data_IF_776536624668
#
_entry.id   IF_776536624668
#
_cell.length_a   1.000
_cell.length_b   1.000
_cell.length_c   1.000
_cell.angle_alpha   90.00
_cell.angle_beta   90.00
_cell.angle_gamma   90.00
#
_symmetry.space_group_name_H-M   'P 1'
#
loop_
_entity.id
_entity.type
_entity.pdbx_description
1 polymer ?
#
# COMPACT_ATOMS: atom_id res chain seq x y z
N UNK A 1 34.33 -17.82 19.93
CA UNK A 1 33.63 -19.08 20.84
C UNK A 1 32.46 -19.24 19.57
N UNK A 2 32.33 -20.58 19.29
CA UNK A 2 31.02 -21.03 18.34
C UNK A 2 29.36 -21.28 18.99
N UNK A 3 29.92 -21.42 20.26
CA UNK A 3 28.81 -22.21 21.35
C UNK A 3 27.67 -21.49 21.40
N UNK A 4 28.39 -19.65 21.08
CA UNK A 4 27.07 -18.93 22.03
C UNK A 4 26.21 -18.42 20.63
N UNK A 5 26.45 -19.03 19.56
CA UNK A 5 25.93 -18.72 17.95
C UNK A 5 24.60 -19.65 18.03
N UNK A 6 25.13 -21.27 18.27
CA UNK A 6 23.91 -22.35 18.34
C UNK A 6 23.27 -21.83 19.06
N UNK A 7 23.57 -21.76 20.61
CA UNK A 7 22.20 -21.43 21.27
C UNK A 7 21.47 -20.28 21.33
N UNK A 8 21.91 -19.09 20.65
CA UNK A 8 20.90 -17.88 20.07
C UNK A 8 20.41 -18.52 19.15
N UNK A 9 20.78 -19.49 18.11
CA UNK A 9 20.02 -19.86 16.86
C UNK A 9 18.49 -20.81 17.12
N UNK A 10 19.09 -21.94 18.50
CA UNK A 10 18.00 -22.50 19.23
C UNK A 10 17.10 -21.58 20.26
N UNK A 11 17.76 -20.78 20.64
CA UNK A 11 16.53 -19.64 21.40
C UNK A 11 15.72 -19.00 20.34
N UNK A 12 16.06 -18.49 19.26
CA UNK A 12 15.68 -17.56 18.63
C UNK A 12 14.64 -19.27 17.42
N UNK A 13 14.44 -20.35 17.13
CA UNK A 13 13.86 -21.38 16.58
C UNK A 13 12.59 -21.73 18.17
N UNK A 14 12.98 -21.74 19.10
CA UNK A 14 11.87 -21.55 20.39
C UNK A 14 11.08 -20.43 20.36
N UNK A 15 11.26 -19.07 20.00
CA UNK A 15 10.54 -18.07 19.70
C UNK A 15 9.68 -18.36 18.79
N UNK A 16 10.37 -18.31 17.55
CA UNK A 16 9.49 -18.41 16.59
C UNK A 16 8.17 -19.81 16.58
N UNK A 17 8.74 -20.89 16.99
CA UNK A 17 6.99 -22.35 17.31
C UNK A 17 6.60 -21.15 18.59
N UNK A 18 6.79 -20.65 19.27
CA UNK A 18 5.93 -19.87 20.27
C UNK A 18 4.92 -18.56 19.56
N UNK A 19 5.59 -18.43 18.43
CA UNK A 19 4.83 -16.94 18.23
C UNK A 19 3.95 -18.22 17.27
N UNK A 20 4.15 -18.80 16.56
CA UNK A 20 3.52 -19.75 15.30
C UNK A 20 2.19 -20.15 16.35
N UNK A 21 2.31 -20.80 17.59
CA UNK A 21 1.18 -20.74 18.20
C UNK A 21 0.29 -20.18 18.79
N UNK A 22 0.63 -19.19 19.16
CA UNK A 22 0.20 -17.41 19.28
C UNK A 22 -0.60 -16.96 18.58
N UNK A 23 -0.44 -17.49 17.50
CA UNK A 23 -0.93 -16.77 15.74
C UNK A 23 -2.24 -17.98 15.54
N UNK A 24 -1.85 -18.79 15.85
CA UNK A 24 -2.53 -20.27 15.66
C UNK A 24 -3.76 -20.23 16.88
N UNK A 25 -3.54 -20.31 18.16
CA UNK A 25 -4.56 -19.73 18.60
C UNK A 25 -5.53 -18.31 18.79
N UNK A 26 -4.68 -17.00 18.57
CA UNK A 26 -5.53 -15.99 17.96
C UNK A 26 -6.54 -16.11 16.84
N UNK A 27 -6.21 -17.48 15.52
CA UNK A 27 -6.75 -17.69 14.75
C UNK A 27 -7.67 -18.11 15.48
N UNK A 28 -8.10 -19.61 16.25
CA UNK A 28 -9.03 -20.08 16.57
C UNK A 28 -9.98 -19.51 17.50
N UNK A 29 -9.37 -18.50 18.23
CA UNK A 29 -10.15 -17.51 19.17
C UNK A 29 -11.03 -16.37 17.98
N UNK A 30 -10.38 -16.35 17.10
CA UNK A 30 -11.37 -15.45 16.28
C UNK A 30 -12.12 -16.08 15.25
N UNK A 31 -12.04 -16.97 15.19
CA UNK A 31 -13.05 -18.30 13.96
C UNK A 31 -13.81 -18.81 15.07
N UNK A 32 -13.53 -19.02 16.44
CA UNK A 32 -14.91 -19.35 17.43
C UNK A 32 -15.73 -17.86 17.46
N UNK A 33 -15.51 -17.11 17.43
CA UNK A 33 -16.29 -15.69 17.31
C UNK A 33 -16.63 -15.61 15.78
N UNK A 34 -17.94 -15.18 15.83
CA UNK A 34 -18.82 -14.80 14.71
C UNK A 34 -18.07 -13.88 13.81
N UNK A 35 -18.55 -14.78 12.47
CA UNK A 35 -17.78 -14.53 11.04
C UNK A 35 -17.78 -13.01 11.12
N UNK A 36 -16.00 -12.41 11.24
CA UNK A 36 -15.78 -11.36 10.37
C UNK A 36 -16.75 -11.07 9.39
N UNK A 37 -17.47 -10.14 9.32
CA UNK A 37 -18.19 -10.13 7.60
C UNK A 37 -17.01 -9.79 7.03
N UNK A 38 -16.80 -10.99 6.06
CA UNK A 38 -15.50 -10.32 4.54
C UNK A 38 -16.02 -8.69 4.65
N UNK A 39 -15.14 -7.93 3.97
CA UNK A 39 -15.59 -6.78 3.87
C UNK A 39 -16.23 -7.17 1.99
N UNK A 40 -17.24 -7.25 2.56
CA UNK A 40 -17.77 -7.33 0.89
C UNK A 40 -17.72 -6.07 0.27
N UNK A 41 -16.08 -6.19 -0.10
CA UNK A 41 -16.14 -5.64 -2.07
C UNK A 41 -16.96 -5.90 -2.68
N UNK A 42 -18.24 -5.82 -2.18
CA UNK A 42 -19.28 -4.93 -3.63
C UNK A 42 -18.59 -4.48 -3.79
N UNK A 43 -18.45 -5.04 -5.65
CA UNK A 43 -18.11 -4.02 -7.02
C UNK A 43 -19.33 -3.08 -6.67
N UNK A 44 -19.14 -2.23 -5.61
CA UNK A 44 -20.16 -1.16 -6.03
C UNK A 44 -19.25 -0.59 -7.36
N UNK A 45 -19.96 -1.07 -8.45
CA UNK A 45 -20.04 -0.23 -9.31
C UNK A 45 -19.91 1.26 -8.94
N UNK A 46 -19.13 2.19 -9.46
CA UNK A 46 -18.75 3.26 -8.80
C UNK A 46 -20.29 4.26 -8.83
N UNK A 47 -21.32 4.67 -7.77
CA UNK A 47 -22.60 5.34 -8.10
C UNK A 47 -22.23 6.26 -9.47
N UNK A 48 -22.78 6.03 -10.81
CA UNK A 48 -22.34 7.03 -11.33
C UNK A 48 -23.04 8.08 -10.99
N UNK A 49 -21.82 9.16 -10.91
CA UNK A 49 -22.13 10.28 -10.15
C UNK A 49 -22.91 11.23 -11.15
N UNK A 50 -23.91 11.33 -11.21
CA UNK A 50 -24.60 12.74 -12.44
C UNK A 50 -23.77 13.59 -11.26
N UNK A 51 -22.66 14.06 -12.97
CA UNK A 51 -22.03 14.94 -12.56
C UNK A 51 -23.05 16.16 -12.29
N UNK A 52 -24.05 16.65 -11.00
CA UNK A 52 -24.33 17.65 -10.38
C UNK A 52 -23.00 18.89 -10.50
N UNK A 53 -23.49 19.22 -12.03
CA UNK A 53 -22.31 20.60 -12.58
C UNK A 53 -22.76 21.42 -11.62
N UNK A 54 -22.18 21.71 -10.51
CA UNK A 54 -21.86 22.57 -9.43
C UNK A 54 -22.51 24.41 -10.09
N UNK A 55 -24.30 24.42 -10.33
CA UNK A 55 -24.67 25.23 -11.00
C UNK A 55 -23.65 26.60 -9.84
N UNK A 56 -22.79 27.13 -10.12
CA UNK A 56 -22.10 28.53 -9.67
C UNK A 56 -23.66 29.39 -9.30
N UNK A 57 -23.74 29.92 -8.48
CA UNK A 57 -24.96 31.16 -8.24
C UNK A 57 -24.63 32.11 -9.45
N UNK A 58 -25.64 32.56 -10.19
CA UNK A 58 -25.15 33.61 -10.87
C UNK A 58 -24.29 34.84 -9.99
N UNK A 59 -22.90 35.37 -10.58
CA UNK A 59 -22.15 36.14 -10.04
C UNK A 59 -22.60 37.49 -10.30
N UNK A 60 -24.37 37.91 -9.87
CA UNK A 60 -24.51 39.02 -10.33
C UNK A 60 -24.98 39.72 -9.19
N UNK A 61 -24.29 40.03 -8.01
CA UNK A 61 -24.14 40.75 -6.94
C UNK A 61 -22.92 41.67 -7.07
N UNK A 62 -23.29 42.66 -8.20
CA UNK A 62 -22.91 43.96 -7.51
C UNK A 62 -23.18 44.23 -6.24
N UNK A 63 -21.89 44.18 -5.37
CA UNK A 63 -21.68 44.81 -3.97
C UNK A 63 -22.58 45.79 -3.83
N UNK A 64 -23.63 46.24 -3.17
CA UNK A 64 -24.12 47.48 -3.30
C UNK A 64 -22.99 48.02 -2.29
N UNK A 65 -22.67 49.50 -2.53
CA UNK A 65 -21.78 50.10 -1.46
C UNK A 65 -22.92 49.69 -0.19
N UNK A 66 -22.12 49.57 0.89
CA UNK A 66 -22.37 49.37 2.34
C UNK A 66 -22.39 50.60 2.60
N UNK A 67 -23.57 51.61 2.96
CA UNK A 67 -23.80 52.56 3.29
C UNK A 67 -23.54 52.98 5.33
N UNK A 68 -21.73 53.60 5.45
CA UNK A 68 -21.89 53.46 6.52
C UNK A 68 -22.13 54.58 7.55
N UNK A 69 -22.86 54.94 6.93
CA UNK A 69 -23.57 56.49 7.85
C UNK A 69 -25.11 56.21 7.25
N UNK A 70 -25.72 55.61 7.70
CA UNK A 70 -27.02 56.15 8.93
C UNK A 70 -28.04 56.92 8.15
N UNK A 71 -28.99 55.87 6.63
CA UNK A 71 -30.47 56.44 6.82
C UNK A 71 -31.65 55.49 7.23
N UNK A 72 -32.65 56.19 7.19
CA UNK A 72 -33.78 55.64 8.13
C UNK A 72 -34.44 53.69 7.30
N UNK A 73 -34.22 53.23 8.57
CA UNK A 73 -34.62 51.96 8.21
C UNK A 73 -36.08 51.40 7.69
N UNK A 74 -36.09 50.22 6.51
CA UNK A 74 -37.36 49.88 6.30
C UNK A 74 -37.18 48.52 7.85
N UNK A 75 -38.53 47.73 8.26
CA UNK A 75 -38.14 46.81 8.74
C UNK A 75 -38.41 45.97 7.77
N UNK A 76 -37.28 45.11 7.51
CA UNK A 76 -37.16 43.31 6.43
C UNK A 76 -38.04 42.52 7.59
N UNK A 77 -39.31 41.71 7.63
CA UNK A 77 -39.55 40.86 8.32
C UNK A 77 -39.02 40.01 8.49
N UNK A 78 -38.12 39.51 9.88
CA UNK A 78 -37.19 38.04 10.28
C UNK A 78 -38.13 37.36 10.15
N UNK A 79 -38.14 36.35 9.26
CA UNK A 79 -39.07 34.49 9.50
C UNK A 79 -37.82 34.37 10.14
N UNK A 80 -38.29 33.72 11.54
CA UNK A 80 -38.14 32.95 12.50
C UNK A 80 -37.46 31.85 12.17
N UNK A 81 -35.92 31.52 11.37
CA UNK A 81 -35.25 30.85 11.37
C UNK A 81 -35.04 29.58 12.43
N UNK A 82 -35.26 27.77 12.72
CA UNK A 82 -34.84 27.62 13.92
C UNK A 82 -33.57 27.65 14.13
N UNK A 83 -33.14 28.40 15.29
CA UNK A 83 -31.61 28.07 15.72
C UNK A 83 -31.45 27.51 15.77
N UNK A 84 -30.35 26.83 14.81
CA UNK A 84 -29.04 25.60 15.20
C UNK A 84 -28.70 25.71 16.42
N UNK A 85 -28.82 24.81 17.38
CA UNK A 85 -27.50 24.60 18.00
C UNK A 85 -25.97 24.87 18.08
N UNK A 86 -25.78 26.25 18.57
CA UNK A 86 -24.07 26.64 17.96
C UNK A 86 -23.45 25.55 19.21
N UNK A 87 -22.99 24.59 18.04
CA UNK A 87 -21.93 23.83 18.62
C UNK A 87 -20.99 24.71 19.16
N UNK A 88 -20.44 24.43 20.16
CA UNK A 88 -19.06 25.28 20.84
C UNK A 88 -18.05 24.98 19.97
N UNK A 89 -17.29 26.03 19.60
CA UNK A 89 -15.89 26.52 19.07
C UNK A 89 -15.28 25.07 19.27
N UNK A 90 -15.04 24.23 18.65
CA UNK A 90 -13.54 23.11 19.23
C UNK A 90 -12.97 23.80 19.06
N UNK A 91 -12.45 24.64 20.60
CA UNK A 91 -10.96 25.19 20.92
C UNK A 91 -9.64 23.94 20.30
N UNK A 92 -9.70 24.36 19.07
CA UNK A 92 -8.11 24.14 18.99
C UNK A 92 -7.10 24.14 19.87
N UNK A 93 -7.13 23.37 20.63
CA UNK A 93 -5.96 23.46 21.60
C UNK A 93 -4.36 24.69 20.56
N UNK A 94 -4.54 26.04 20.86
CA UNK A 94 -3.08 26.77 20.26
C UNK A 94 -2.02 26.04 20.71
N UNK A 95 -1.69 25.83 20.07
CA UNK A 95 -0.22 24.39 19.80
C UNK A 95 1.00 25.89 19.57
N UNK A 96 1.65 26.13 20.46
CA UNK A 96 2.71 26.77 20.52
C UNK A 96 3.38 26.75 19.75
N UNK A 97 3.75 27.90 18.40
CA UNK A 97 4.70 27.81 17.52
C UNK A 97 5.83 26.97 17.67
N UNK A 98 6.70 26.55 18.86
CA UNK A 98 7.62 25.61 18.84
C UNK A 98 7.34 24.53 19.26
N UNK A 99 6.10 24.59 19.71
CA UNK A 99 5.44 22.37 19.98
C UNK A 99 5.51 22.11 18.00
N UNK A 100 4.21 22.90 17.37
CA UNK A 100 4.40 22.98 16.01
C UNK A 100 5.62 22.62 15.37
N UNK A 101 6.83 23.35 15.25
CA UNK A 101 7.59 22.92 14.84
C UNK A 101 8.93 22.04 15.31
N UNK A 102 8.38 21.28 16.74
CA UNK A 102 9.27 20.20 17.35
C UNK A 102 8.98 18.83 16.94
N UNK A 103 7.11 18.84 15.97
CA UNK A 103 6.10 18.13 15.43
C UNK A 103 6.51 17.90 13.83
N UNK A 104 6.67 19.53 13.51
CA UNK A 104 7.05 19.13 11.70
C UNK A 104 8.92 18.31 11.83
N UNK A 105 9.50 18.51 12.80
CA UNK A 105 10.63 18.04 12.47
C UNK A 105 10.83 16.25 12.74
N UNK A 106 10.09 15.91 13.97
CA UNK A 106 9.91 15.02 14.33
C UNK A 106 9.02 13.93 12.88
N UNK A 107 7.98 14.63 12.11
CA UNK A 107 7.59 14.16 11.12
C UNK A 107 8.42 14.15 9.72
N UNK A 108 9.35 14.78 10.01
CA UNK A 108 10.29 14.93 8.91
C UNK A 108 11.63 13.71 8.76
N UNK A 109 12.08 13.46 10.47
CA UNK A 109 12.36 13.04 10.79
C UNK A 109 12.13 10.93 10.36
N UNK A 110 10.93 10.99 10.30
CA UNK A 110 9.97 9.54 10.55
C UNK A 110 9.91 9.54 8.92
N UNK A 111 9.46 10.25 7.91
CA UNK A 111 9.39 10.15 6.53
C UNK A 111 10.79 9.98 6.16
N UNK A 112 11.75 10.79 6.73
CA UNK A 112 12.92 10.10 5.98
C UNK A 112 13.60 8.70 6.18
N UNK A 113 12.88 8.17 7.50
CA UNK A 113 13.41 6.51 7.43
C UNK A 113 12.33 5.72 6.67
N UNK A 114 11.40 6.38 6.23
CA UNK A 114 10.17 5.45 5.71
C UNK A 114 10.86 5.45 4.33
N UNK A 115 11.38 6.37 4.24
CA UNK A 115 12.11 6.81 2.41
C UNK A 115 12.95 5.52 2.26
N UNK A 116 13.93 5.53 3.37
CA UNK A 116 14.67 4.68 3.77
C UNK A 116 14.13 3.46 3.20
N UNK A 117 13.61 2.91 4.09
CA UNK A 117 13.16 1.81 3.90
C UNK A 117 12.73 1.33 2.78
N UNK A 118 11.56 2.24 2.12
CA UNK A 118 11.55 1.79 1.04
C UNK A 118 12.29 1.54 -0.27
N UNK A 119 13.64 2.11 -0.16
CA UNK A 119 14.03 1.70 -0.99
C UNK A 119 15.20 0.93 -0.57
N UNK A 120 15.57 0.38 0.51
CA UNK A 120 15.73 -0.71 0.57
C UNK A 120 14.97 -2.58 0.29
N UNK A 121 13.69 -2.06 0.51
CA UNK A 121 12.73 -3.17 0.14
C UNK A 121 12.73 -3.11 -1.58
N UNK A 122 12.61 -1.84 -2.58
CA UNK A 122 12.77 -2.16 -3.14
C UNK A 122 14.31 -2.14 -4.03
N UNK A 123 15.50 -2.15 -3.61
CA UNK A 123 15.93 -2.81 -3.82
C UNK A 123 16.29 -4.46 -3.60
N UNK A 124 15.62 -4.91 -2.55
CA UNK A 124 15.54 -6.49 -2.46
C UNK A 124 14.84 -6.99 -3.41
N UNK A 125 13.42 -6.15 -3.63
CA UNK A 125 12.90 -6.79 -4.30
C UNK A 125 13.20 -6.72 -5.83
N UNK A 126 13.88 -5.39 -6.20
CA UNK A 126 14.37 -5.41 -7.92
C UNK A 126 15.66 -6.99 -7.79
N UNK A 127 16.43 -7.18 -6.92
CA UNK A 127 17.23 -8.19 -6.99
C UNK A 127 16.71 -9.49 -6.99
N UNK A 128 15.33 -10.03 -6.72
CA UNK A 128 14.34 -10.61 -6.55
C UNK A 128 14.06 -11.24 -7.93
N UNK A 129 13.28 -10.19 -8.24
CA UNK A 129 12.84 -9.82 -10.04
C UNK A 129 13.70 -10.36 -11.00
N UNK A 130 15.16 -9.37 -10.92
CA UNK A 130 15.76 -10.42 -11.65
C UNK A 130 16.44 -11.65 -11.84
N UNK A 131 16.68 -12.51 -10.60
CA UNK A 131 16.78 -13.94 -10.79
C UNK A 131 15.38 -14.70 -10.99
N UNK A 132 14.19 -14.37 -10.64
CA UNK A 132 13.06 -14.99 -11.23
C UNK A 132 13.08 -14.88 -12.51
N UNK A 133 13.07 -13.76 -13.36
CA UNK A 133 13.36 -13.23 -14.72
C UNK A 133 14.24 -14.79 -15.55
N UNK A 134 15.26 -14.62 -14.56
CA UNK A 134 16.28 -15.40 -15.43
C UNK A 134 15.92 -17.01 -15.13
N UNK A 135 15.12 -17.55 -14.19
CA UNK A 135 14.48 -18.59 -13.89
C UNK A 135 13.51 -18.97 -14.94
N UNK A 136 12.53 -17.87 -14.83
CA UNK A 136 11.42 -18.00 -16.38
C UNK A 136 11.87 -18.08 -17.23
N UNK A 137 12.88 -17.34 -17.69
CA UNK A 137 13.73 -17.71 -19.04
C UNK A 137 14.10 -19.04 -19.10
N UNK A 138 15.14 -19.49 -18.39
CA UNK A 138 15.52 -20.67 -18.41
C UNK A 138 14.43 -21.74 -18.66
N UNK A 139 13.08 -21.85 -17.90
CA UNK A 139 12.68 -22.55 -18.00
C UNK A 139 11.31 -22.69 -20.12
N UNK A 140 11.11 -21.17 -20.03
CA UNK A 140 10.95 -20.82 -21.36
C UNK A 140 11.57 -21.74 -22.09
N UNK A 141 13.14 -21.39 -22.50
CA UNK A 141 14.24 -22.19 -23.26
C UNK A 141 14.16 -23.84 -23.19
N UNK A 142 14.34 -24.24 -21.68
CA UNK A 142 13.93 -25.60 -21.53
C UNK A 142 12.60 -26.07 -22.02
N UNK A 143 11.73 -25.73 -22.16
CA UNK A 143 10.31 -26.30 -22.85
C UNK A 143 10.26 -26.07 -24.21
N UNK A 144 11.15 -24.43 -24.55
CA UNK A 144 11.33 -24.74 -26.32
C UNK A 144 12.37 -26.04 -26.54
N UNK A 145 13.40 -26.09 -26.22
CA UNK A 145 14.51 -26.96 -26.49
C UNK A 145 13.90 -28.73 -26.11
N UNK A 146 12.55 -28.92 -25.13
CA UNK A 146 12.11 -30.13 -24.88
C UNK A 146 11.26 -30.38 -26.55
N UNK A 147 10.70 -28.93 -26.90
CA UNK A 147 9.75 -29.52 -28.22
C UNK A 147 10.74 -30.00 -29.26
N UNK A 148 11.84 -29.32 -29.51
CA UNK A 148 12.19 -29.26 -30.30
C UNK A 148 12.98 -30.99 -30.81
N UNK A 149 13.54 -31.58 -29.50
CA UNK A 149 13.76 -32.84 -29.07
C UNK A 149 13.02 -33.71 -29.57
N UNK A 150 11.58 -33.23 -30.28
CA UNK A 150 10.41 -34.35 -30.09
C UNK A 150 11.05 -34.69 -31.85
N UNK A 151 11.64 -33.79 -32.74
CA UNK A 151 11.80 -34.28 -33.74
C UNK A 151 13.62 -35.38 -33.88
N UNK A 152 13.07 -36.26 -34.21
CA UNK A 152 14.78 -36.97 -34.89
C UNK A 152 15.97 -36.93 -35.53
N UNK A 153 15.36 -35.37 -36.04
CA UNK A 153 16.39 -34.66 -36.61
C UNK A 153 17.10 -33.91 -35.88
N UNK A 154 16.31 -33.46 -35.13
CA UNK A 154 17.05 -32.30 -34.12
C UNK A 154 17.89 -33.37 -33.06
N UNK A 155 16.84 -34.58 -32.31
CA UNK A 155 18.02 -35.08 -31.23
C UNK A 155 18.59 -35.99 -32.07
N UNK A 156 18.87 -36.36 -33.21
CA UNK A 156 20.79 -36.87 -33.84
C UNK A 156 21.61 -35.78 -33.85
N UNK A 157 21.03 -34.19 -34.28
CA UNK A 157 21.62 -33.20 -34.41
C UNK A 157 22.49 -32.88 -32.32
N UNK A 158 21.46 -32.98 -31.57
CA UNK A 158 21.83 -32.60 -30.40
C UNK A 158 22.64 -34.18 -29.75
N UNK A 159 22.90 -35.19 -30.47
CA UNK A 159 23.85 -36.02 -29.84
C UNK A 159 25.20 -35.84 -30.60
N UNK A 160 25.42 -35.67 -31.59
CA UNK A 160 26.58 -35.01 -32.24
C UNK A 160 26.42 -33.91 -31.85
N UNK A 161 26.08 -33.13 -31.70
CA UNK A 161 26.53 -31.72 -30.92
C UNK A 161 27.78 -31.97 -28.86
N UNK A 162 27.02 -32.91 -28.59
CA UNK A 162 27.32 -33.62 -27.19
C UNK A 162 27.89 -34.06 -27.60
N UNK A 163 28.69 -35.25 -28.74
CA UNK A 163 30.49 -35.58 -28.88
C UNK A 163 31.03 -35.10 -29.44
N UNK A 164 31.04 -33.72 -29.63
CA UNK A 164 31.71 -32.93 -30.17
C UNK A 164 32.10 -31.85 -29.60
N UNK A 165 31.32 -31.38 -29.07
CA UNK A 165 31.44 -30.58 -27.82
C UNK A 165 32.02 -30.87 -25.97
N UNK A 166 31.21 -32.19 -25.95
CA UNK A 166 31.15 -32.21 -24.63
C UNK A 166 29.92 -32.61 -24.21
N UNK A 167 29.99 -32.86 -22.73
CA UNK A 167 28.71 -32.88 -21.90
C UNK A 167 28.11 -31.90 -21.66
N UNK A 168 27.15 -30.84 -21.70
CA UNK A 168 26.87 -29.53 -21.66
C UNK A 168 26.75 -29.48 -20.01
N UNK A 169 27.02 -27.79 -19.51
CA UNK A 169 27.73 -27.60 -18.29
C UNK A 169 26.86 -27.86 -17.26
N UNK A 170 25.49 -28.07 -17.54
CA UNK A 170 24.64 -28.12 -16.75
C UNK A 170 24.16 -29.47 -16.52
N UNK A 171 24.70 -30.17 -17.32
CA UNK A 171 24.50 -31.71 -16.92
C UNK A 171 25.91 -32.63 -16.08
N UNK A 172 26.70 -31.81 -16.19
CA UNK A 172 27.73 -31.90 -15.32
C UNK A 172 27.60 -32.08 -13.34
#
# INVERSE_FOLDING_TARGET
NPTSMAEAEVEDSYRAEQVREEIRRKIAERRGGAPIPEPAFERNEPPVVEEKRFQLPPIGRTLEPIDTFGGPSRPRARRAEPRRPVEPPVIVASETREASLQRQEQLATKLRELTEQRAMVARKAAAVAVTDAAVAQSALAGNELRHDLRDVRSLRRAMVLREVLGTPVGLR
#
